data_IF_409769887078
#
_entry.id   IF_409769887078
#
_cell.length_a   1.000
_cell.length_b   1.000
_cell.length_c   1.000
_cell.angle_alpha   90.00
_cell.angle_beta   90.00
_cell.angle_gamma   90.00
#
_symmetry.space_group_name_H-M   'P 1'
#
loop_
_entity.id
_entity.type
_entity.pdbx_description
1 polymer ?
#
# COMPACT_ATOMS: atom_id res chain seq x y z
N UNK A 1 8.52 30.13 -21.98
CA UNK A 1 9.00 28.49 -21.78
C UNK A 1 8.33 28.41 -20.63
N UNK A 2 7.49 27.27 -20.46
CA UNK A 2 6.50 26.55 -19.63
C UNK A 2 7.63 25.60 -19.44
N UNK A 3 7.46 24.91 -17.92
CA UNK A 3 8.05 24.27 -16.91
C UNK A 3 7.43 23.37 -16.61
N UNK A 4 8.01 21.72 -16.44
CA UNK A 4 6.98 20.63 -15.80
C UNK A 4 8.28 20.52 -14.51
N UNK A 5 7.22 20.42 -13.35
CA UNK A 5 8.21 20.41 -12.00
C UNK A 5 7.49 19.07 -11.74
N UNK A 6 8.44 17.93 -11.36
CA UNK A 6 7.68 16.46 -10.95
C UNK A 6 8.58 16.92 -9.27
N UNK A 7 7.27 16.42 -8.87
CA UNK A 7 7.40 16.45 -6.96
C UNK A 7 7.22 14.95 -6.26
N UNK A 8 8.16 14.86 -5.86
CA UNK A 8 8.41 13.72 -5.06
C UNK A 8 8.34 13.75 -3.29
N UNK A 9 8.85 12.81 -2.77
CA UNK A 9 8.45 12.86 -0.93
C UNK A 9 9.26 13.69 -0.23
N UNK A 10 10.59 13.26 -1.08
CA UNK A 10 11.78 14.51 -0.76
C UNK A 10 11.31 15.97 -0.62
N UNK A 11 9.90 16.43 -1.64
CA UNK A 11 9.67 17.60 -1.56
C UNK A 11 8.85 17.95 0.15
N UNK A 12 7.81 17.23 0.28
CA UNK A 12 7.25 17.60 1.87
C UNK A 12 8.45 17.30 3.10
N UNK A 13 9.57 16.12 3.18
CA UNK A 13 9.87 15.98 3.99
C UNK A 13 10.83 17.08 4.02
N UNK A 14 11.67 17.84 3.11
CA UNK A 14 11.71 19.34 2.90
C UNK A 14 11.50 20.29 3.53
N UNK A 15 10.21 20.08 3.98
CA UNK A 15 9.29 21.36 4.49
C UNK A 15 8.82 20.65 5.84
N UNK A 16 9.78 19.86 5.95
CA UNK A 16 9.29 19.15 7.39
C UNK A 16 8.12 18.45 8.51
N UNK A 17 7.74 17.84 7.03
CA UNK A 17 6.53 16.77 7.13
C UNK A 17 7.21 15.43 7.51
N UNK A 18 6.33 14.82 8.19
CA UNK A 18 6.87 13.35 8.47
C UNK A 18 5.95 12.70 7.49
N UNK A 19 6.11 12.39 6.20
CA UNK A 19 5.64 11.91 5.01
C UNK A 19 6.53 10.49 4.34
N UNK A 20 7.35 10.32 5.17
CA UNK A 20 8.19 8.92 4.64
C UNK A 20 7.48 7.65 5.14
N UNK A 21 7.79 7.00 4.28
CA UNK A 21 7.16 5.26 4.66
C UNK A 21 7.01 4.66 6.24
N UNK A 22 8.08 5.07 6.87
CA UNK A 22 8.77 4.77 8.25
C UNK A 22 7.56 5.41 9.24
N UNK A 23 7.32 6.85 8.88
CA UNK A 23 6.15 7.54 10.02
C UNK A 23 5.21 7.21 9.72
N UNK A 24 4.57 6.31 8.20
CA UNK A 24 3.55 6.10 7.98
C UNK A 24 3.30 4.60 9.02
N UNK A 25 4.26 3.27 8.77
CA UNK A 25 4.59 2.18 9.46
C UNK A 25 4.60 2.55 11.25
N UNK A 26 4.84 3.88 11.83
CA UNK A 26 4.88 4.32 12.91
C UNK A 26 3.24 3.94 13.70
N UNK A 27 2.73 4.90 12.42
CA UNK A 27 0.99 5.68 12.01
C UNK A 27 0.42 4.17 12.46
N UNK A 28 0.82 3.25 11.58
CA UNK A 28 0.23 1.73 11.72
C UNK A 28 0.42 1.11 13.03
N UNK A 29 1.73 0.71 13.53
CA UNK A 29 2.35 0.32 15.22
C UNK A 29 0.70 0.91 15.78
N UNK A 30 0.54 2.46 15.97
CA UNK A 30 0.06 3.31 16.59
C UNK A 30 -1.77 2.69 17.21
N UNK A 31 -1.38 2.81 15.66
CA UNK A 31 -3.71 2.42 15.51
C UNK A 31 -4.01 1.80 14.77
N UNK A 32 -3.31 0.43 14.16
CA UNK A 32 -3.77 -0.55 13.68
C UNK A 32 -3.13 -1.68 13.78
N UNK A 33 -1.92 -1.74 15.14
CA UNK A 33 -1.29 -2.49 15.06
C UNK A 33 -1.44 -4.42 14.76
N UNK A 34 -2.80 -4.76 14.62
CA UNK A 34 -3.16 -5.86 14.36
C UNK A 34 -2.96 -6.21 12.67
N UNK A 35 -3.53 -5.07 12.14
CA UNK A 35 -3.05 -4.85 10.81
C UNK A 35 -1.38 -4.86 10.45
N UNK A 36 -0.79 -4.29 11.31
CA UNK A 36 0.57 -4.20 11.10
C UNK A 36 0.65 -5.47 10.86
N UNK A 37 1.14 -5.94 11.89
CA UNK A 37 1.98 -7.34 12.58
C UNK A 37 0.80 -8.48 11.29
N UNK A 38 -0.20 -8.53 10.97
CA UNK A 38 -0.43 -9.40 9.57
C UNK A 38 0.21 -8.91 8.67
N UNK A 39 0.59 -7.91 8.01
CA UNK A 39 0.85 -7.41 6.91
C UNK A 39 2.33 -7.42 6.76
N UNK A 40 2.52 -7.07 7.70
CA UNK A 40 4.58 -7.53 7.78
C UNK A 40 4.69 -8.86 7.74
N UNK A 41 4.11 -9.99 8.37
CA UNK A 41 4.09 -11.44 8.44
C UNK A 41 3.94 -11.88 7.17
N UNK A 42 3.14 -11.55 5.65
CA UNK A 42 3.28 -11.63 4.42
C UNK A 42 4.29 -11.47 3.56
N UNK A 43 5.82 -10.41 4.44
CA UNK A 43 6.71 -9.95 3.87
C UNK A 43 7.88 -11.06 4.77
N UNK A 44 7.80 -12.35 5.60
CA UNK A 44 8.47 -12.66 6.20
C UNK A 44 9.31 -12.03 7.89
N UNK A 45 8.48 -10.71 7.87
CA UNK A 45 9.13 -10.10 9.35
C UNK A 45 7.87 -10.07 10.25
N UNK A 46 8.51 -10.65 11.53
CA UNK A 46 7.73 -10.88 12.68
C UNK A 46 8.79 -9.87 13.52
N UNK A 47 7.40 -9.44 14.22
CA UNK A 47 7.23 -8.51 15.14
C UNK A 47 7.92 -9.16 16.41
N UNK A 48 8.89 -8.19 17.08
CA UNK A 48 9.59 -8.81 18.14
C UNK A 48 8.71 -8.69 19.45
N UNK A 49 8.99 -9.67 20.38
CA UNK A 49 8.12 -10.01 21.83
C UNK A 49 8.70 -9.00 22.78
N UNK A 50 8.31 -7.86 23.38
CA UNK A 50 8.80 -7.52 24.43
C UNK A 50 9.02 -7.90 25.64
N UNK A 51 8.39 -9.50 26.04
CA UNK A 51 8.47 -9.62 27.16
C UNK A 51 9.48 -10.65 27.30
N UNK A 52 9.58 -11.22 26.03
CA UNK A 52 11.14 -11.85 25.95
C UNK A 52 12.06 -11.60 26.88
N UNK A 53 13.11 -12.64 27.47
CA UNK A 53 13.90 -12.35 28.16
C UNK A 53 14.89 -11.54 27.61
N UNK A 54 15.55 -12.19 26.54
CA UNK A 54 16.39 -11.41 25.43
C UNK A 54 16.33 -9.99 24.41
N UNK A 55 15.01 -9.84 24.85
CA UNK A 55 14.51 -8.01 24.24
C UNK A 55 15.44 -7.24 24.74
N UNK A 56 16.05 -6.13 24.14
CA UNK A 56 16.04 -5.13 24.90
C UNK A 56 16.36 -3.48 23.81
N UNK A 57 15.94 -2.51 24.44
CA UNK A 57 16.04 -1.55 23.48
C UNK A 57 17.27 -1.36 22.13
N UNK A 58 17.88 -1.75 22.17
CA UNK A 58 18.81 -2.26 21.17
C UNK A 58 18.57 -3.30 19.99
N UNK A 59 18.18 -4.30 20.71
CA UNK A 59 17.29 -4.87 19.77
C UNK A 59 16.21 -4.59 18.50
N UNK A 60 15.30 -4.19 19.49
CA UNK A 60 14.02 -3.12 19.10
C UNK A 60 14.85 -2.05 17.84
N UNK A 61 15.53 -1.23 18.44
CA UNK A 61 16.62 -0.64 17.20
C UNK A 61 16.90 -1.04 15.90
N UNK A 62 17.41 -2.24 16.47
CA UNK A 62 18.20 -3.07 15.43
C UNK A 62 17.39 -3.68 14.44
N UNK A 63 16.14 -4.35 15.10
CA UNK A 63 15.10 -5.09 14.49
C UNK A 63 14.13 -3.93 13.11
N UNK A 64 13.98 -2.65 13.55
CA UNK A 64 13.55 -1.36 13.08
C UNK A 64 14.67 -1.26 12.04
N UNK A 65 15.54 -0.82 12.09
CA UNK A 65 16.47 -0.34 10.95
C UNK A 65 16.46 -1.73 9.95
N UNK A 66 16.77 -3.05 10.55
CA UNK A 66 16.49 -3.93 9.20
C UNK A 66 15.37 -4.13 8.72
N UNK A 67 13.89 -3.64 9.52
CA UNK A 67 12.53 -3.82 8.66
C UNK A 67 12.76 -2.65 7.88
N UNK A 68 13.13 -1.61 8.15
CA UNK A 68 12.66 -0.32 7.24
C UNK A 68 13.59 -0.41 6.01
N UNK A 69 14.85 -1.20 6.03
CA UNK A 69 15.72 -1.38 5.12
C UNK A 69 14.96 -2.71 3.57
N UNK A 70 14.71 -3.87 4.59
CA UNK A 70 14.27 -5.00 3.65
C UNK A 70 12.83 -4.31 3.41
N UNK A 71 11.50 -4.02 3.92
CA UNK A 71 10.77 -3.65 3.75
C UNK A 71 10.38 -2.15 3.27
N UNK A 72 10.33 -0.90 4.10
CA UNK A 72 9.57 -0.16 4.17
C UNK A 72 10.33 1.39 3.42
N UNK A 73 11.63 1.11 3.16
CA UNK A 73 12.08 2.18 2.94
C UNK A 73 12.10 1.60 0.96
N UNK A 74 12.18 0.64 0.42
CA UNK A 74 11.76 0.00 -1.00
C UNK A 74 10.11 0.14 -1.13
N UNK A 75 9.09 0.19 -0.25
CA UNK A 75 8.10 -0.28 0.25
C UNK A 75 7.28 -0.18 -1.34
N UNK A 76 7.20 1.31 -1.81
CA UNK A 76 6.65 1.10 -3.34
C UNK A 76 7.08 -0.16 -4.30
N UNK A 77 8.16 -0.13 -4.11
CA UNK A 77 8.71 -1.43 -5.75
C UNK A 77 8.63 -2.64 -4.74
N UNK A 78 8.49 -2.93 -3.58
CA UNK A 78 8.18 -4.17 -3.28
C UNK A 78 6.59 -4.93 -3.10
N UNK A 79 5.73 -3.65 -3.24
CA UNK A 79 4.62 -3.77 -3.32
C UNK A 79 3.70 -3.71 -4.65
N UNK A 80 5.12 -3.21 -5.69
CA UNK A 80 4.91 -3.57 -7.25
C UNK A 80 4.73 -4.82 -7.75
N UNK A 81 5.65 -5.81 -6.73
CA UNK A 81 6.04 -7.10 -7.10
C UNK A 81 5.66 -7.71 -5.73
N UNK A 82 4.13 -8.03 -5.44
CA UNK A 82 3.60 -9.18 -4.66
C UNK A 82 4.16 -10.88 -5.18
N UNK A 83 4.39 -11.22 -4.63
CA UNK A 83 5.17 -12.50 -4.30
C UNK A 83 4.08 -13.80 -4.55
N UNK A 84 3.52 -13.44 -5.78
CA UNK A 84 2.06 -14.42 -6.37
C UNK A 84 2.34 -15.48 -6.30
N UNK A 85 3.92 -16.16 -6.40
CA UNK A 85 4.07 -17.60 -6.30
C UNK A 85 4.07 -17.99 -4.65
N UNK A 86 4.43 -17.45 -3.96
CA UNK A 86 4.08 -17.83 -2.66
C UNK A 86 2.61 -17.62 -2.25
N UNK A 87 2.06 -16.79 -2.59
CA UNK A 87 0.40 -16.73 -2.63
C UNK A 87 -0.05 -17.64 -3.23
N UNK A 88 0.32 -18.42 -4.48
CA UNK A 88 -0.49 -19.50 -4.87
C UNK A 88 -0.01 -20.75 -4.62
N UNK A 89 1.34 -20.70 -3.67
CA UNK A 89 2.01 -21.78 -3.01
C UNK A 89 0.95 -21.79 -1.63
N UNK A 90 0.87 -21.20 -0.77
CA UNK A 90 -0.14 -21.26 0.49
C UNK A 90 -1.61 -21.61 0.18
N UNK A 91 -2.05 -20.98 -1.08
CA UNK A 91 -3.11 -21.38 -1.26
C UNK A 91 -3.77 -22.63 -2.06
N UNK A 92 -2.11 -23.19 -2.37
CA UNK A 92 -2.62 -24.63 -2.49
C UNK A 92 -2.30 -25.60 -1.82
N UNK A 93 -1.48 -25.80 -0.51
CA UNK A 93 -1.35 -25.90 0.37
C UNK A 93 -2.70 -26.01 1.07
N UNK A 94 -3.39 -25.13 1.23
CA UNK A 94 -4.67 -25.01 2.09
C UNK A 94 -5.76 -25.42 1.14
N UNK A 95 -5.60 -25.25 0.09
CA UNK A 95 -6.97 -26.37 -0.74
C UNK A 95 -6.30 -27.62 -0.64
N UNK A 96 -5.55 -28.60 -0.08
CA UNK A 96 -5.01 -29.72 -0.25
C UNK A 96 -5.55 -30.05 1.20
N UNK A 97 -5.33 -29.07 2.35
CA UNK A 97 -5.18 -29.42 3.48
C UNK A 97 -7.15 -29.34 4.22
N UNK A 98 -7.37 -29.03 3.08
CA UNK A 98 -9.07 -28.77 3.53
C UNK A 98 -10.28 -29.60 4.09
N UNK A 99 -9.26 -31.19 3.66
CA UNK A 99 -10.08 -32.37 3.71
C UNK A 99 -11.58 -32.32 3.84
N UNK A 100 -12.25 -32.14 2.57
CA UNK A 100 -13.51 -31.72 2.31
C UNK A 100 -14.47 -33.39 1.17
N UNK A 101 -15.28 -34.10 2.21
CA UNK A 101 -15.80 -35.03 2.14
C UNK A 101 -16.75 -34.96 0.12
N UNK A 102 -16.24 -33.93 -0.67
CA UNK A 102 -17.00 -33.79 -1.24
C UNK A 102 -15.89 -33.37 -2.55
N UNK A 103 -14.76 -33.03 -2.07
CA UNK A 103 -13.60 -32.58 -3.44
C UNK A 103 -13.68 -31.02 -3.36
N UNK A 104 -12.67 -30.66 -3.87
CA UNK A 104 -13.21 -28.80 -4.27
C UNK A 104 -14.50 -28.52 -5.32
N UNK A 105 -15.51 -29.24 -4.75
CA UNK A 105 -16.73 -28.43 -5.65
C UNK A 105 -17.51 -27.96 -4.98
N UNK A 106 -18.03 -26.85 -5.37
CA UNK A 106 -18.88 -25.33 -4.12
C UNK A 106 -18.02 -25.27 -3.18
N UNK A 107 -16.45 -24.99 -3.46
CA UNK A 107 -15.87 -24.48 -2.01
C UNK A 107 -15.47 -23.16 -2.53
N UNK A 108 -16.14 -22.14 -3.98
CA UNK A 108 -15.92 -21.04 -3.98
C UNK A 108 -16.07 -19.55 -3.00
N UNK A 109 -17.71 -19.95 -2.59
CA UNK A 109 -17.93 -19.06 -1.81
C UNK A 109 -17.40 -18.93 -0.20
N UNK A 110 -16.69 -20.23 -0.21
CA UNK A 110 -15.79 -20.29 1.46
C UNK A 110 -14.72 -19.99 0.86
N UNK A 111 -13.97 -19.63 -0.22
CA UNK A 111 -12.59 -19.56 -0.39
C UNK A 111 -12.17 -17.80 -0.89
N UNK A 112 -13.19 -16.91 -1.61
CA UNK A 112 -13.77 -16.12 -1.72
C UNK A 112 -13.49 -15.24 0.08
N UNK A 113 -14.21 -15.70 0.88
CA UNK A 113 -14.42 -14.82 2.55
C UNK A 113 -12.87 -15.38 2.40
N UNK A 114 -12.34 -16.18 2.37
CA UNK A 114 -11.18 -16.46 2.88
C UNK A 114 -10.48 -14.88 2.42
N UNK A 115 -9.92 -15.02 1.61
CA UNK A 115 -9.29 -14.50 0.06
C UNK A 115 -9.59 -12.83 0.29
N UNK A 116 -11.19 -12.51 0.94
CA UNK A 116 -11.48 -11.14 1.16
C UNK A 116 -10.66 -11.00 2.69
N UNK A 117 -10.63 -11.86 3.40
CA UNK A 117 -9.77 -11.87 5.00
C UNK A 117 -8.45 -12.08 4.83
N UNK A 118 -7.91 -12.36 4.16
CA UNK A 118 -6.35 -12.68 3.54
C UNK A 118 -5.86 -11.44 2.76
N UNK A 119 -6.64 -10.83 1.85
CA UNK A 119 -5.99 -10.20 0.89
C UNK A 119 -6.54 -8.61 0.94
N UNK A 120 -8.06 -8.35 1.55
CA UNK A 120 -8.45 -7.66 1.66
C UNK A 120 -7.67 -6.01 2.96
N UNK A 121 -6.09 -6.90 3.13
CA UNK A 121 -5.13 -5.68 3.52
C UNK A 121 -4.96 -4.63 2.29
N UNK A 122 -5.01 -5.31 0.64
CA UNK A 122 -5.06 -3.99 -0.06
C UNK A 122 -5.72 -2.55 -0.05
N UNK A 123 -6.98 -3.25 0.24
CA UNK A 123 -7.95 -2.11 0.41
C UNK A 123 -8.20 -1.23 1.49
N UNK A 124 -7.57 -2.30 3.02
CA UNK A 124 -7.57 -1.21 4.40
C UNK A 124 -6.15 -0.53 4.32
N UNK A 125 -5.42 -0.84 3.52
CA UNK A 125 -4.00 -0.27 3.06
C UNK A 125 -4.09 1.05 2.79
N UNK A 126 -4.90 0.99 1.77
CA UNK A 126 -5.46 2.75 1.27
C UNK A 126 -6.41 3.18 2.22
N UNK A 127 -7.06 2.56 2.98
CA UNK A 127 -8.20 3.58 3.91
C UNK A 127 -6.94 3.47 5.13
N UNK A 128 -5.87 3.28 5.29
CA UNK A 128 -4.95 3.70 6.26
C UNK A 128 -4.20 4.94 6.29
N UNK A 129 -3.76 5.15 4.64
CA UNK A 129 -2.80 5.51 3.90
C UNK A 129 -4.05 6.96 3.86
N UNK A 130 -5.29 6.97 3.76
CA UNK A 130 -6.23 8.30 3.37
C UNK A 130 -5.78 8.61 4.82
N UNK A 131 -6.44 7.81 6.10
CA UNK A 131 -6.56 8.39 7.34
C UNK A 131 -5.17 8.95 7.84
N UNK A 132 -4.44 8.21 7.74
CA UNK A 132 -2.89 9.06 7.47
C UNK A 132 -2.57 9.98 7.23
N UNK A 133 -2.74 10.21 5.63
CA UNK A 133 -2.29 11.72 5.54
C UNK A 133 -3.55 12.69 6.09
N UNK A 134 -4.53 13.03 6.24
CA UNK A 134 -5.64 13.49 6.52
C UNK A 134 -5.46 14.20 7.64
N UNK A 135 -4.38 13.34 8.82
CA UNK A 135 -3.82 13.59 10.02
C UNK A 135 -2.72 14.80 9.67
N UNK A 136 -1.79 14.76 8.52
CA UNK A 136 -0.80 15.56 8.26
C UNK A 136 -1.27 17.04 8.36
N UNK A 137 -0.84 17.89 9.22
CA UNK A 137 -1.11 19.14 9.57
C UNK A 137 0.24 20.07 8.68
N UNK A 138 -0.88 20.76 7.50
CA UNK A 138 0.20 21.75 6.52
C UNK A 138 0.01 23.29 6.68
N UNK A 139 -0.95 23.25 7.83
CA UNK A 139 -0.89 24.61 8.03
C UNK A 139 -0.27 25.58 8.66
N UNK A 140 1.31 25.08 9.33
CA UNK A 140 2.20 25.87 9.85
C UNK A 140 3.31 25.77 9.01
N UNK A 141 3.80 25.33 7.80
CA UNK A 141 4.49 25.14 6.04
C UNK A 141 4.63 26.24 5.83
N UNK A 142 6.05 26.57 6.19
CA UNK A 142 6.37 28.49 5.21
C UNK A 142 6.38 27.57 3.73
N UNK A 143 6.75 28.61 2.62
CA UNK A 143 7.06 28.30 1.31
C UNK A 143 9.00 28.25 1.57
N UNK A 144 9.52 26.93 1.06
CA UNK A 144 11.39 26.70 1.09
C UNK A 144 11.49 27.44 -0.37
N UNK A 145 10.95 27.50 -1.54
CA UNK A 145 11.02 28.43 -2.80
C UNK A 145 10.27 29.51 -3.19
N UNK A 146 10.25 30.19 -3.41
CA UNK A 146 9.71 31.77 -3.23
C UNK A 146 8.97 32.05 -4.94
N UNK A 147 9.93 31.35 -5.65
CA UNK A 147 9.49 30.87 -7.11
C UNK A 147 8.33 30.66 -7.48
N UNK A 148 8.48 29.66 -6.95
CA UNK A 148 6.99 28.56 -6.98
C UNK A 148 5.97 29.55 -6.33
N UNK A 149 5.84 30.31 -5.41
CA UNK A 149 4.69 30.91 -4.68
C UNK A 149 3.52 31.83 -6.29
N UNK A 150 2.08 31.07 -6.30
CA UNK A 150 1.36 31.59 -7.14
C UNK A 150 1.56 31.28 -8.43
N UNK A 151 2.34 29.77 -8.70
CA UNK A 151 2.88 29.77 -9.99
C UNK A 151 1.83 29.27 -11.04
N UNK A 152 1.26 29.71 -11.62
CA UNK A 152 -0.16 29.48 -12.56
C UNK A 152 0.43 29.02 -14.16
N UNK A 153 1.91 29.17 -14.67
CA UNK A 153 2.74 29.26 -16.04
C UNK A 153 2.91 27.94 -16.14
N UNK A 154 3.69 27.66 -15.10
CA UNK A 154 4.11 26.12 -14.91
C UNK A 154 3.28 24.82 -14.71
N UNK A 155 3.70 23.36 -15.39
CA UNK A 155 2.78 22.18 -15.02
C UNK A 155 3.64 22.12 -13.63
N UNK A 156 2.53 20.85 -12.49
CA UNK A 156 2.99 19.86 -11.76
C UNK A 156 2.80 18.46 -11.76
N UNK A 157 3.40 17.66 -11.70
CA UNK A 157 3.19 16.32 -11.23
C UNK A 157 3.66 15.79 -9.35
N UNK A 158 2.84 15.74 -9.13
CA UNK A 158 2.83 15.52 -7.77
C UNK A 158 2.81 13.53 -7.21
N UNK A 159 3.43 13.17 -6.71
CA UNK A 159 3.64 12.19 -6.21
C UNK A 159 3.20 12.01 -4.89
N UNK A 160 3.04 13.21 -4.15
CA UNK A 160 3.14 13.02 -2.90
C UNK A 160 1.47 13.25 -2.79
N UNK A 161 0.67 12.42 -1.21
CA UNK A 161 -0.30 12.70 -1.75
C UNK A 161 -1.28 14.26 -0.44
N UNK A 162 0.17 15.01 -0.01
CA UNK A 162 -0.37 16.24 0.87
C UNK A 162 -0.55 17.29 -0.25
N UNK A 163 -1.27 18.62 0.39
CA UNK A 163 -1.37 19.60 -0.33
C UNK A 163 -0.96 20.58 -0.15
N UNK A 164 0.51 20.71 -0.21
CA UNK A 164 1.67 21.30 0.04
C UNK A 164 1.65 22.25 -0.74
N UNK A 165 1.40 22.01 -2.12
CA UNK A 165 1.49 22.66 -3.36
C UNK A 165 0.54 23.40 -3.24
N UNK A 166 -0.70 23.03 -3.33
CA UNK A 166 -1.71 24.21 -3.16
C UNK A 166 -2.04 25.30 -1.74
N UNK A 167 -1.62 24.19 -0.79
CA UNK A 167 -2.32 25.46 0.57
C UNK A 167 -1.04 26.20 0.45
N UNK A 168 -0.02 25.97 0.90
CA UNK A 168 1.61 26.79 1.13
C UNK A 168 1.91 27.51 -0.45
N UNK A 169 2.01 27.08 -1.22
CA UNK A 169 2.33 27.50 -2.90
C UNK A 169 1.12 28.01 -3.18
N UNK A 170 0.46 28.14 -3.32
CA UNK A 170 -1.54 28.25 -3.86
C UNK A 170 -1.52 28.07 -5.17
N UNK A 171 -1.11 26.83 -5.36
CA UNK A 171 -0.78 26.37 -6.70
C UNK A 171 -1.62 25.59 -7.36
N UNK A 172 -2.82 25.68 -8.46
CA UNK A 172 -4.15 25.51 -8.65
C UNK A 172 -3.80 24.48 -9.78
N UNK A 173 -3.01 24.11 -10.40
CA UNK A 173 -3.09 22.90 -11.54
C UNK A 173 -2.12 22.31 -11.15
N UNK A 174 -2.38 21.10 -10.03
CA UNK A 174 -1.54 20.13 -9.60
C UNK A 174 -2.01 19.13 -10.30
N UNK A 175 -1.06 18.08 -10.89
CA UNK A 175 -2.22 16.61 -11.07
C UNK A 175 -1.47 15.56 -10.05
N UNK A 176 -2.13 15.04 -9.35
CA UNK A 176 -1.90 14.02 -8.36
C UNK A 176 -2.14 12.78 -8.72
N UNK A 177 -1.39 11.94 -9.21
CA UNK A 177 -0.96 10.77 -9.73
C UNK A 177 -1.72 9.70 -8.88
N UNK A 178 -1.54 9.65 -7.68
CA UNK A 178 -2.17 8.84 -6.54
C UNK A 178 -2.81 9.28 -5.51
N UNK A 179 -3.79 11.00 -6.43
CA UNK A 179 -4.77 10.90 -5.49
C UNK A 179 -4.04 11.79 -4.34
N UNK A 180 -4.84 12.25 -3.56
CA UNK A 180 -4.83 13.34 -2.46
C UNK A 180 -6.01 13.06 -1.85
N UNK A 181 -6.26 13.84 -0.17
CA UNK A 181 -7.00 14.37 0.57
C UNK A 181 -8.44 14.68 -0.09
N UNK A 182 -9.46 14.57 0.30
CA UNK A 182 -10.49 15.15 -0.35
C UNK A 182 -10.82 16.22 -0.83
N UNK A 183 -10.30 17.26 0.28
CA UNK A 183 -10.44 18.51 -0.37
C UNK A 183 -9.02 18.99 -1.66
N UNK A 184 -8.85 18.05 -2.15
CA UNK A 184 -7.05 18.47 -2.99
C UNK A 184 -7.68 17.78 -4.18
N UNK A 185 -8.22 16.59 -4.00
CA UNK A 185 -8.39 15.46 -5.33
C UNK A 185 -9.81 14.54 -5.23
N UNK A 186 -10.13 14.62 -6.26
CA UNK A 186 -11.24 14.05 -6.70
C UNK A 186 -11.06 11.75 -6.21
N UNK A 187 -9.54 11.67 -6.40
CA UNK A 187 -8.98 10.52 -6.34
C UNK A 187 -8.59 10.70 -5.34
N UNK A 188 -9.18 9.27 -4.22
CA UNK A 188 -8.74 8.87 -2.69
C UNK A 188 -7.29 8.73 -3.16
N UNK A 189 -6.70 8.88 -1.58
CA UNK A 189 -4.96 8.21 -1.64
C UNK A 189 -4.76 7.01 -2.10
N UNK A 190 -4.26 6.56 -3.46
CA UNK A 190 -3.82 5.33 -3.69
C UNK A 190 -2.15 4.88 -4.00
N UNK A 191 -2.13 3.99 -2.59
CA UNK A 191 -0.41 3.06 -2.72
C UNK A 191 0.33 2.28 -3.12
N UNK A 192 1.26 2.38 -3.20
CA UNK A 192 1.75 1.30 -4.59
C UNK A 192 1.63 1.71 -5.80
N UNK A 193 1.98 0.63 -6.75
CA UNK A 193 1.80 0.26 -8.51
C UNK A 193 0.69 -0.84 -8.92
N UNK A 194 -0.48 0.17 -9.39
CA UNK A 194 -1.41 -0.50 -10.11
C UNK A 194 -1.06 -1.16 -11.07
N UNK A 195 -0.66 -2.37 -11.21
CA UNK A 195 0.35 -3.15 -11.91
C UNK A 195 -1.13 -3.65 -13.04
N UNK A 196 -1.70 -2.92 -13.71
CA UNK A 196 -2.89 -2.79 -14.87
C UNK A 196 -2.64 -4.91 -15.43
N UNK A 197 -1.59 -4.51 -16.39
CA UNK A 197 -1.17 -6.10 -16.75
C UNK A 197 -1.45 -6.90 -15.88
N UNK A 198 -0.12 -7.26 -14.94
CA UNK A 198 -0.84 -8.55 -13.98
C UNK A 198 -2.10 -8.16 -13.65
N UNK A 199 -2.68 -7.50 -13.24
CA UNK A 199 -3.89 -7.46 -12.61
C UNK A 199 -5.01 -8.31 -13.85
N UNK A 200 -5.00 -7.68 -15.33
CA UNK A 200 -5.52 -8.08 -16.09
C UNK A 200 -5.18 -9.45 -16.28
N UNK A 201 -4.28 -9.78 -16.24
CA UNK A 201 -3.88 -11.46 -16.78
C UNK A 201 -4.18 -12.39 -15.54
N UNK A 202 -4.34 -11.83 -14.11
CA UNK A 202 -5.23 -12.68 -13.15
C UNK A 202 -6.29 -12.44 -13.31
N UNK A 203 -7.14 -12.01 -13.87
CA UNK A 203 -8.27 -11.95 -14.44
C UNK A 203 -8.28 -12.83 -15.34
N UNK A 204 -7.66 -12.85 -16.38
CA UNK A 204 -7.65 -14.13 -17.77
C UNK A 204 -7.92 -15.35 -17.48
N UNK A 205 -7.02 -15.65 -16.31
CA UNK A 205 -6.58 -16.69 -15.39
C UNK A 205 -7.79 -16.98 -14.78
N UNK A 206 -8.27 -16.41 -14.24
CA UNK A 206 -9.61 -16.97 -13.30
C UNK A 206 -10.66 -17.23 -14.06
N UNK A 207 -10.85 -16.40 -15.37
CA UNK A 207 -11.99 -17.25 -16.25
C UNK A 207 -11.55 -18.10 -17.04
N UNK A 208 -10.27 -18.65 -17.26
CA UNK A 208 -10.00 -19.73 -17.61
C UNK A 208 -9.53 -21.09 -16.72
N UNK A 209 -9.64 -20.92 -15.67
CA UNK A 209 -10.23 -21.86 -14.43
C UNK A 209 -11.33 -21.78 -14.41
N UNK A 210 -12.45 -21.23 -14.20
CA UNK A 210 -13.49 -21.01 -14.15
C UNK A 210 -14.61 -21.75 -15.35
N UNK A 211 -13.72 -21.77 -16.56
CA UNK A 211 -14.12 -22.48 -17.93
C UNK A 211 -13.68 -24.02 -17.99
N UNK A 212 -12.26 -24.00 -16.56
CA UNK A 212 -12.41 -25.42 -16.67
C UNK A 212 -13.23 -26.12 -15.55
N UNK A 213 -14.04 -25.57 -14.79
CA UNK A 213 -14.54 -25.57 -13.46
C UNK A 213 -13.79 -26.14 -12.43
N UNK A 214 -12.33 -25.43 -12.22
CA UNK A 214 -11.70 -25.36 -10.99
C UNK A 214 -12.04 -23.92 -10.11
N UNK A 215 -12.73 -24.17 -9.29
CA UNK A 215 -13.06 -23.08 -8.31
C UNK A 215 -11.93 -22.87 -7.98
N UNK A 216 -11.38 -23.22 -7.28
CA UNK A 216 -10.12 -23.24 -6.05
C UNK A 216 -9.51 -22.39 -7.01
N UNK A 217 -8.50 -22.53 -8.15
CA UNK A 217 -8.06 -21.90 -9.05
C UNK A 217 -8.66 -20.11 -9.35
N UNK A 218 -9.81 -20.78 -9.83
CA UNK A 218 -10.25 -19.59 -10.03
C UNK A 218 -10.53 -18.22 -9.06
N UNK A 219 -10.44 -18.66 -7.65
CA UNK A 219 -10.75 -17.96 -6.80
C UNK A 219 -9.54 -17.26 -6.14
N UNK A 220 -8.78 -17.79 -6.40
CA UNK A 220 -6.99 -17.25 -6.37
C UNK A 220 -6.95 -16.11 -7.02
N UNK A 221 -6.71 -16.49 -8.48
CA UNK A 221 -6.32 -15.70 -9.48
C UNK A 221 -7.02 -14.20 -9.00
N UNK A 222 -8.77 -14.50 -8.80
CA UNK A 222 -9.42 -13.28 -8.78
C UNK A 222 -8.91 -12.62 -7.39
N UNK A 223 -8.48 -13.49 -6.01
CA UNK A 223 -7.80 -12.61 -5.42
C UNK A 223 -7.07 -11.60 -5.70
N UNK A 224 -5.78 -12.42 -6.08
CA UNK A 224 -4.04 -11.57 -6.65
C UNK A 224 -5.06 -10.73 -7.71
N UNK A 225 -5.87 -10.85 -8.58
CA UNK A 225 -6.10 -9.53 -9.20
C UNK A 225 -6.97 -8.28 -8.91
N UNK A 226 -7.50 -8.57 -7.35
CA UNK A 226 -7.65 -7.63 -6.61
C UNK A 226 -6.57 -6.86 -5.73
N UNK A 227 -5.62 -7.90 -5.37
CA UNK A 227 -4.32 -7.16 -4.61
C UNK A 227 -3.79 -6.36 -5.66
N UNK A 228 -3.57 -6.69 -7.19
CA UNK A 228 -2.94 -6.24 -8.17
C UNK A 228 -3.14 -5.03 -8.69
N UNK A 229 -4.43 -4.10 -7.82
CA UNK A 229 -5.09 -3.40 -8.40
C UNK A 229 -4.52 -1.90 -7.55
#
# INVERSE_FOLDING_TARGET
MKRLYIIGNGFDVAHGLNTDYWKFRTYLEQKHPEFLSEFEKLYGIQQLDDTEPWYTIKAQERWNQAVNKDLWSAFEELMGHPDITDMLNYSSCILDDMDLDGGNIGIRDTMDVYWQEQFGFANLLQDYVKEWIEKIDTSGILPRKKELIGNDEDYFLNFNYTGVLERVYQIEDVTHIHGSIESISEITPIMGHCNKTESEKHRQWAKEADEEYNEGESSIQDAIAVTAK
#
